data_IF_042780436347
#
_entry.id   IF_042780436347
#
_cell.length_a   1.000
_cell.length_b   1.000
_cell.length_c   1.000
_cell.angle_alpha   90.00
_cell.angle_beta   90.00
_cell.angle_gamma   90.00
#
_symmetry.space_group_name_H-M   'P 1'
#
loop_
_entity.id
_entity.type
_entity.pdbx_description
1 polymer ?
#
# COMPACT_ATOMS: atom_id res chain seq x y z
N UNK A 1 0.83 -2.41 15.76
CA UNK A 1 1.15 -2.21 14.14
C UNK A 1 2.32 -1.65 14.20
N UNK A 2 3.58 -1.89 13.16
CA UNK A 2 3.94 -0.85 13.21
C UNK A 2 4.18 0.41 11.89
N UNK A 3 2.98 0.00 10.87
CA UNK A 3 3.05 0.75 9.45
C UNK A 3 2.77 2.18 10.30
N UNK A 4 1.70 2.20 11.11
CA UNK A 4 0.49 3.21 11.78
C UNK A 4 1.68 4.15 12.24
N UNK A 5 2.48 3.38 12.76
CA UNK A 5 3.73 4.58 13.70
C UNK A 5 4.26 5.45 12.83
N UNK A 6 4.80 4.99 11.25
CA UNK A 6 5.28 5.39 10.05
C UNK A 6 4.78 6.45 10.09
N UNK A 7 3.31 6.07 9.43
CA UNK A 7 2.97 7.39 8.83
C UNK A 7 2.29 8.52 9.58
N UNK A 8 2.18 8.00 11.20
CA UNK A 8 2.17 9.33 12.50
C UNK A 8 3.58 10.40 12.22
N UNK A 9 4.97 9.73 12.00
CA UNK A 9 5.91 10.21 11.80
C UNK A 9 5.92 11.09 10.68
N UNK A 10 5.57 10.45 9.66
CA UNK A 10 5.49 11.04 8.37
C UNK A 10 4.93 12.47 8.08
N UNK A 11 3.66 12.33 8.60
CA UNK A 11 2.15 12.87 8.90
C UNK A 11 3.10 14.78 9.76
N UNK A 12 3.76 14.37 11.35
CA UNK A 12 4.05 15.35 11.66
C UNK A 12 5.86 15.65 10.76
N UNK A 13 6.72 14.79 10.53
CA UNK A 13 7.34 15.75 9.69
C UNK A 13 6.89 16.65 8.38
N UNK A 14 5.94 16.07 7.67
CA UNK A 14 4.80 17.14 6.42
C UNK A 14 4.50 18.46 7.32
N UNK A 15 4.09 18.44 8.51
CA UNK A 15 3.79 19.11 8.98
C UNK A 15 4.72 20.09 9.48
N UNK A 16 5.80 19.61 9.54
CA UNK A 16 7.23 20.83 10.29
C UNK A 16 7.69 21.68 9.06
N UNK A 17 7.73 21.16 7.91
CA UNK A 17 8.04 21.38 6.59
C UNK A 17 7.57 22.91 6.40
N UNK A 18 5.60 22.73 6.31
CA UNK A 18 4.49 23.82 6.27
C UNK A 18 3.72 23.71 7.06
N UNK A 19 3.44 24.73 8.48
CA UNK A 19 2.44 24.43 9.42
C UNK A 19 1.09 24.72 9.12
N UNK A 20 1.12 25.40 7.90
CA UNK A 20 -0.25 25.98 7.50
C UNK A 20 -1.10 25.05 6.43
N UNK A 21 0.02 24.62 5.52
CA UNK A 21 -0.47 24.00 4.39
C UNK A 21 0.99 22.75 3.88
N UNK A 22 0.59 21.74 4.77
CA UNK A 22 1.80 20.74 4.82
C UNK A 22 1.75 19.95 3.31
N UNK A 23 2.76 19.91 2.65
CA UNK A 23 2.70 19.58 1.29
C UNK A 23 2.36 18.03 1.27
N UNK A 24 1.62 16.85 0.30
CA UNK A 24 1.83 15.67 0.34
C UNK A 24 3.38 14.97 -0.10
N UNK A 25 3.39 14.22 0.47
CA UNK A 25 4.14 13.40 0.20
C UNK A 25 5.11 12.98 -0.80
N UNK A 26 4.37 13.20 -1.99
CA UNK A 26 4.41 12.75 -3.06
C UNK A 26 5.35 14.24 -3.78
N UNK A 27 4.99 15.42 -3.18
CA UNK A 27 5.10 16.62 -3.92
C UNK A 27 6.67 17.40 -3.08
N UNK A 28 7.16 16.49 -2.39
CA UNK A 28 8.46 16.61 -1.92
C UNK A 28 9.28 15.89 -1.61
N UNK A 29 8.88 14.56 -1.87
CA UNK A 29 9.90 13.39 -2.18
C UNK A 29 9.76 12.89 -3.94
N UNK A 30 10.81 13.04 -4.36
CA UNK A 30 11.17 12.29 -5.36
C UNK A 30 11.19 11.19 -5.96
N UNK A 31 11.13 10.19 -4.75
CA UNK A 31 10.99 8.76 -4.61
C UNK A 31 10.15 8.65 -3.65
N UNK A 32 9.37 7.72 -3.38
CA UNK A 32 8.69 6.73 -2.35
C UNK A 32 9.10 5.60 -2.66
N UNK A 33 9.53 4.66 -1.41
CA UNK A 33 9.84 3.32 -1.53
C UNK A 33 9.72 2.37 -0.35
N UNK A 34 9.31 1.43 -0.02
CA UNK A 34 8.77 0.54 1.36
C UNK A 34 8.89 -0.91 0.63
N UNK A 35 9.05 -1.50 1.69
CA UNK A 35 9.14 -3.11 1.86
C UNK A 35 7.78 -3.65 2.93
N UNK A 36 7.16 -4.81 2.65
CA UNK A 36 6.13 -5.29 2.95
C UNK A 36 4.81 -4.20 3.16
N UNK A 37 4.43 -4.14 4.78
CA UNK A 37 3.18 -2.61 4.85
C UNK A 37 3.67 -1.27 4.10
N UNK A 38 5.33 -1.38 4.17
CA UNK A 38 5.84 0.16 3.80
C UNK A 38 5.33 0.15 2.41
N UNK A 39 5.34 -1.22 1.67
CA UNK A 39 5.34 -1.22 0.18
C UNK A 39 3.83 -0.78 -0.59
N UNK A 40 2.99 -1.32 0.27
CA UNK A 40 1.54 -0.07 0.25
C UNK A 40 1.31 0.80 0.68
N UNK A 41 1.84 1.17 1.80
CA UNK A 41 2.22 3.04 2.46
C UNK A 41 2.92 3.39 1.14
N UNK A 42 3.63 2.86 0.51
CA UNK A 42 4.59 3.43 -0.72
C UNK A 42 3.37 3.82 -1.81
N UNK A 43 3.04 2.98 -2.05
CA UNK A 43 2.03 2.74 -3.55
C UNK A 43 0.96 3.86 -3.01
N UNK A 44 -0.11 3.81 -2.10
CA UNK A 44 -0.67 4.65 -1.65
C UNK A 44 -0.30 6.38 -1.85
N UNK A 45 0.83 6.50 -1.04
CA UNK A 45 1.45 7.88 -1.30
C UNK A 45 2.08 8.69 -2.23
N UNK A 46 2.76 7.30 -3.06
CA UNK A 46 3.45 7.65 -4.28
C UNK A 46 2.61 7.73 -5.46
N UNK A 47 1.78 6.69 -5.85
CA UNK A 47 1.31 6.16 -6.96
C UNK A 47 -0.11 6.54 -7.70
N UNK A 48 -0.86 6.42 -5.97
CA UNK A 48 -1.97 7.22 -5.83
C UNK A 48 -1.90 8.51 -5.40
N UNK A 49 -1.01 8.96 -4.95
CA UNK A 49 -1.31 10.61 -4.85
C UNK A 49 -1.54 10.85 -3.70
N UNK A 50 -1.89 10.01 -2.78
CA UNK A 50 -3.02 9.90 -1.17
C UNK A 50 -2.50 10.84 -0.73
N UNK A 51 -3.44 11.86 0.28
CA UNK A 51 -3.22 12.86 1.52
C UNK A 51 -2.50 12.12 2.41
N UNK A 52 -1.75 12.54 3.53
CA UNK A 52 -1.88 11.78 4.66
C UNK A 52 -2.39 11.06 5.18
N UNK A 53 -4.09 11.97 5.58
CA UNK A 53 -5.42 11.61 6.31
C UNK A 53 -6.09 10.42 5.45
N UNK A 54 -6.31 10.62 3.64
CA UNK A 54 -6.59 9.19 3.42
C UNK A 54 -5.68 8.50 3.23
N UNK A 55 -4.37 8.15 3.58
CA UNK A 55 -3.54 7.29 3.65
C UNK A 55 -3.89 6.07 4.95
N UNK A 56 -3.76 7.17 5.83
CA UNK A 56 -3.42 6.32 7.42
C UNK A 56 -5.27 5.91 7.38
N UNK A 57 -6.79 6.72 6.89
CA UNK A 57 -7.68 5.80 7.04
C UNK A 57 -7.73 5.02 6.50
N UNK A 58 -7.29 4.41 5.04
CA UNK A 58 -7.27 3.31 3.94
C UNK A 58 -6.29 2.54 4.56
N UNK A 59 -5.19 2.61 5.22
CA UNK A 59 -4.53 1.94 6.25
C UNK A 59 -4.99 1.66 7.03
N UNK A 60 -5.87 2.28 7.91
CA UNK A 60 -6.41 1.95 9.28
C UNK A 60 -7.59 0.31 8.88
N UNK A 61 -8.56 0.93 7.66
CA UNK A 61 -9.50 0.03 7.20
C UNK A 61 -8.74 -1.05 6.56
N UNK A 62 -7.61 -1.05 5.70
CA UNK A 62 -7.30 -2.18 5.32
C UNK A 62 -6.53 -3.57 6.13
N UNK A 63 -5.76 -2.57 7.43
CA UNK A 63 -5.63 -3.39 8.50
C UNK A 63 -5.92 -4.19 9.17
N UNK A 64 -7.52 -4.04 9.40
CA UNK A 64 -8.23 -4.50 10.23
C UNK A 64 -9.01 -5.36 9.04
N UNK A 65 -8.83 -6.07 8.04
CA UNK A 65 -9.44 -6.52 7.70
C UNK A 65 -8.06 -7.91 6.93
N UNK A 66 -7.40 -6.96 6.82
CA UNK A 66 -6.07 -8.38 6.28
C UNK A 66 -4.55 -8.78 7.31
N UNK A 67 -4.96 -8.06 8.34
CA UNK A 67 -3.69 -8.84 9.34
C UNK A 67 -4.80 -9.06 10.45
N UNK A 68 -6.16 -9.75 10.23
CA UNK A 68 -6.74 -10.78 11.54
C UNK A 68 -5.97 -11.82 11.52
N UNK A 69 -5.29 -12.61 13.10
CA UNK A 69 -4.74 -13.54 12.90
C UNK A 69 -5.48 -14.46 12.08
N UNK A 70 -5.15 -15.39 11.45
CA UNK A 70 -5.45 -16.36 10.86
C UNK A 70 -4.73 -17.43 11.89
N UNK A 71 -5.62 -18.28 13.08
CA UNK A 71 -5.16 -18.80 14.00
C UNK A 71 -4.90 -20.34 13.85
N UNK A 72 -5.06 -20.60 12.42
CA UNK A 72 -4.18 -21.99 12.35
C UNK A 72 -2.76 -21.28 11.22
N UNK A 73 -1.37 -21.28 12.24
CA UNK A 73 -0.17 -20.88 11.37
C UNK A 73 0.23 -22.23 10.64
N UNK A 74 -0.34 -23.60 11.04
CA UNK A 74 0.25 -24.18 10.25
C UNK A 74 -0.79 -25.25 9.98
N UNK A 75 -1.63 -25.30 8.66
CA UNK A 75 -1.88 -26.48 7.58
C UNK A 75 -1.93 -28.23 7.98
N UNK A 76 -2.10 -28.65 8.25
CA UNK A 76 -1.78 -30.28 8.25
C UNK A 76 -0.69 -30.76 7.85
N UNK A 77 -0.85 -29.98 6.55
CA UNK A 77 0.38 -30.21 5.42
C UNK A 77 1.14 -29.99 5.38
N UNK A 78 1.92 -29.16 6.17
CA UNK A 78 3.31 -28.18 6.37
C UNK A 78 3.47 -27.09 5.32
N UNK A 79 2.42 -26.32 4.67
CA UNK A 79 2.15 -25.42 4.53
C UNK A 79 2.17 -24.00 5.10
N UNK A 80 3.22 -23.27 4.89
CA UNK A 80 3.44 -22.29 5.44
C UNK A 80 2.42 -21.11 5.11
N UNK A 81 1.38 -20.29 5.54
CA UNK A 81 0.46 -19.42 5.06
C UNK A 81 1.16 -18.01 5.30
N UNK A 82 1.07 -17.45 4.16
CA UNK A 82 1.42 -16.42 5.01
C UNK A 82 0.46 -15.09 5.73
N UNK A 83 1.51 -14.19 6.01
CA UNK A 83 0.57 -13.32 6.58
C UNK A 83 -0.14 -12.42 6.87
N UNK A 84 -0.62 -12.45 5.67
CA UNK A 84 -1.19 -11.77 4.93
C UNK A 84 -2.29 -12.64 4.11
N UNK A 85 -3.35 -12.59 3.75
CA UNK A 85 -4.49 -13.04 3.10
C UNK A 85 -4.39 -12.26 1.15
N UNK A 86 -3.39 -12.42 0.45
CA UNK A 86 -2.99 -11.90 -0.83
C UNK A 86 -4.46 -11.12 -1.71
N UNK A 87 -5.04 -12.13 -1.72
CA UNK A 87 -6.48 -12.17 -2.47
C UNK A 87 -7.25 -10.47 -1.73
N UNK A 88 -7.47 -10.69 -0.51
CA UNK A 88 -8.55 -9.65 0.54
C UNK A 88 -7.56 -8.60 -0.22
N UNK A 89 -6.20 -8.52 -0.01
CA UNK A 89 -5.14 -7.31 -0.60
C UNK A 89 -5.34 -6.72 -1.78
N UNK A 90 -5.23 -7.66 -2.87
CA UNK A 90 -5.43 -7.56 -3.95
C UNK A 90 -7.04 -6.47 -4.66
N UNK A 91 -8.05 -7.12 -3.92
CA UNK A 91 -9.43 -6.68 -3.99
C UNK A 91 -9.57 -5.45 -3.38
N UNK A 92 -8.80 -5.16 -1.87
CA UNK A 92 -9.15 -3.90 -1.42
C UNK A 92 -8.19 -2.72 -2.18
N UNK A 93 -7.12 -3.33 -3.03
CA UNK A 93 -6.27 -2.58 -3.60
C UNK A 93 -7.28 -2.23 -5.16
N UNK A 94 -7.67 -2.75 -5.57
CA UNK A 94 -8.85 -2.63 -6.73
C UNK A 94 -9.79 -1.89 -6.52
N UNK A 95 -10.20 -1.88 -5.37
CA UNK A 95 -11.07 -0.99 -4.55
C UNK A 95 -11.11 0.56 -4.25
N UNK A 96 -9.83 0.71 -4.00
CA UNK A 96 -9.22 1.78 -4.17
C UNK A 96 -9.08 2.69 -5.60
N UNK A 97 -8.17 2.05 -6.20
CA UNK A 97 -8.73 2.24 -7.65
C UNK A 97 -9.71 2.35 -8.39
N UNK A 98 -11.06 1.57 -8.29
CA UNK A 98 -12.08 2.21 -8.59
C UNK A 98 -12.40 3.50 -7.70
N UNK A 99 -12.89 3.23 -6.81
CA UNK A 99 -13.23 4.70 -6.22
C UNK A 99 -12.68 5.48 -6.55
N UNK A 100 -11.61 5.71 -6.63
CA UNK A 100 -10.93 7.03 -7.38
C UNK A 100 -10.62 6.79 -8.52
N UNK A 101 -11.16 6.84 -9.79
CA UNK A 101 -11.58 6.53 -11.08
C UNK A 101 -10.04 6.55 -11.83
N UNK A 102 -9.56 5.84 -11.11
CA UNK A 102 -7.74 5.44 -11.69
C UNK A 102 -7.98 4.91 -12.92
N UNK A 103 -7.08 4.72 -13.44
CA UNK A 103 -7.41 4.20 -14.56
C UNK A 103 -6.28 2.85 -14.14
N UNK A 104 -7.01 1.64 -15.22
CA UNK A 104 -6.21 0.36 -14.51
C UNK A 104 -4.48 -0.13 -14.60
N UNK A 105 -4.67 0.85 -15.29
CA UNK A 105 -2.55 1.03 -15.51
C UNK A 105 -2.06 1.67 -14.65
N UNK A 106 -3.09 2.21 -13.34
CA UNK A 106 -2.80 2.50 -11.85
C UNK A 106 -1.91 1.31 -10.94
N UNK A 107 -3.02 0.19 -11.68
CA UNK A 107 -1.91 -1.42 -11.01
C UNK A 107 -0.71 -1.57 -11.48
N UNK A 108 0.47 -1.96 -10.77
CA UNK A 108 2.12 -2.64 -11.52
C UNK A 108 1.13 -3.41 -12.95
N UNK A 109 1.78 -2.55 -13.62
CA UNK A 109 1.50 -3.43 -15.35
C UNK A 109 2.31 -5.28 -14.89
N UNK A 110 1.61 -6.19 -14.72
CA UNK A 110 1.64 -7.43 -15.19
C UNK A 110 3.36 -7.92 -15.92
N UNK A 111 4.08 -7.95 -15.23
CA UNK A 111 5.86 -8.37 -15.92
C UNK A 111 5.38 -8.86 -16.87
N UNK A 112 5.42 -7.97 -18.41
CA UNK A 112 5.42 -8.91 -19.73
C UNK A 112 6.00 -10.05 -20.01
N UNK A 113 4.87 -10.92 -19.77
CA UNK A 113 5.67 -12.29 -20.24
C UNK A 113 5.07 -12.37 -22.21
N UNK A 114 6.60 -11.42 -22.64
CA UNK A 114 6.89 -11.69 -23.88
C UNK A 114 8.14 -12.31 -23.91
N UNK A 115 8.57 -13.23 -24.10
CA UNK A 115 9.59 -14.05 -24.07
C UNK A 115 9.99 -14.01 -25.76
N UNK A 116 10.46 -13.10 -26.52
CA UNK A 116 10.31 -12.92 -27.74
C UNK A 116 10.92 -14.20 -28.52
N UNK A 117 10.55 -15.14 -29.31
CA UNK A 117 10.82 -15.97 -29.86
C UNK A 117 10.55 -15.70 -31.15
N UNK A 118 10.93 -14.36 -32.05
CA UNK A 118 11.51 -14.37 -33.08
C UNK A 118 13.02 -14.75 -33.60
N UNK A 119 13.80 -15.82 -33.61
CA UNK A 119 14.72 -16.71 -34.96
C UNK A 119 13.92 -17.19 -35.81
#
# INVERSE_FOLDING_TARGET
MRGLSSLMILEQLMYTIEPEHPPGPCEYFDMIGGTNTGGLIAFMLGRLEMTMDECIDAYLSLSDQIFQKNAHRVTTQGKIQGRFDSNKLEEAIKEVVRTRKLQEYTLLKSAGLSLGTAT
#
